data_IF_483888484586
#
_entry.id   IF_483888484586
#
_cell.length_a   1.000
_cell.length_b   1.000
_cell.length_c   1.000
_cell.angle_alpha   90.00
_cell.angle_beta   90.00
_cell.angle_gamma   90.00
#
_symmetry.space_group_name_H-M   'P 1'
#
loop_
_entity.id
_entity.type
_entity.pdbx_description
1 polymer ?
#
# COMPACT_ATOMS: atom_id res chain seq x y z
N UNK A 1 29.91 48.46 27.14
CA UNK A 1 30.60 47.49 26.04
C UNK A 1 30.14 46.33 25.93
N UNK A 2 28.93 46.49 24.90
CA UNK A 2 27.86 45.14 24.36
C UNK A 2 28.32 44.37 23.22
N UNK A 3 29.03 43.05 23.98
CA UNK A 3 29.35 42.28 22.72
C UNK A 3 27.98 41.56 21.85
N UNK A 4 28.21 42.33 20.51
CA UNK A 4 26.86 41.67 19.48
C UNK A 4 27.81 40.25 18.90
N UNK A 5 27.13 39.12 19.45
CA UNK A 5 27.72 37.98 19.27
C UNK A 5 27.03 37.97 17.37
N UNK A 6 28.16 37.92 16.71
CA UNK A 6 27.83 37.99 15.54
C UNK A 6 27.67 36.44 14.80
N UNK A 7 26.33 36.06 14.45
CA UNK A 7 25.52 34.72 13.83
C UNK A 7 26.44 35.05 12.42
N UNK A 8 27.05 33.70 12.51
CA UNK A 8 27.88 32.86 11.33
C UNK A 8 26.97 32.72 10.69
N UNK A 9 26.66 33.62 9.59
CA UNK A 9 25.78 33.17 8.03
C UNK A 9 26.44 32.34 7.14
N UNK A 10 26.15 30.61 7.94
CA UNK A 10 26.81 29.77 7.10
C UNK A 10 26.20 29.62 4.94
N UNK A 11 27.28 29.84 4.56
CA UNK A 11 27.60 29.83 3.13
C UNK A 11 26.38 28.99 2.75
N UNK A 12 25.27 29.26 1.84
CA UNK A 12 24.35 28.08 0.93
C UNK A 12 25.44 26.92 0.70
N UNK A 13 25.32 25.68 0.93
CA UNK A 13 25.69 24.55 0.43
C UNK A 13 24.87 24.65 -0.42
N UNK A 14 25.81 23.68 -1.69
CA UNK A 14 25.09 23.43 -3.12
C UNK A 14 23.55 22.50 -2.44
N UNK A 15 22.87 23.07 -3.92
CA UNK A 15 21.59 22.52 -4.14
C UNK A 15 21.88 20.94 -4.29
N UNK A 16 22.86 20.60 -4.45
CA UNK A 16 23.03 18.51 -4.58
C UNK A 16 23.34 18.54 -3.43
N UNK A 17 24.32 18.70 -2.20
CA UNK A 17 24.85 18.84 -1.51
C UNK A 17 23.51 18.53 -0.51
N UNK A 18 22.84 19.51 -0.27
CA UNK A 18 21.40 20.00 0.29
C UNK A 18 20.85 18.70 0.16
N UNK A 19 20.69 18.53 -1.12
CA UNK A 19 19.68 17.02 -1.47
C UNK A 19 20.14 15.99 -1.22
N UNK A 20 21.29 15.64 -1.19
CA UNK A 20 21.93 14.21 -0.84
C UNK A 20 21.55 14.00 1.28
N UNK A 21 21.85 14.97 1.24
CA UNK A 21 22.08 15.94 3.33
C UNK A 21 20.62 15.44 3.80
N UNK A 22 19.76 15.80 2.99
CA UNK A 22 18.56 14.70 3.11
C UNK A 22 18.43 13.46 3.30
N UNK A 23 18.96 12.72 2.52
CA UNK A 23 18.86 11.31 2.36
C UNK A 23 19.62 10.37 4.09
N UNK A 24 20.62 11.68 4.69
CA UNK A 24 20.81 10.91 6.00
C UNK A 24 20.09 10.88 7.23
N UNK A 25 19.09 11.06 6.80
CA UNK A 25 17.61 11.19 8.22
C UNK A 25 18.04 11.53 9.27
N UNK A 26 16.99 12.10 10.52
CA UNK A 26 17.26 12.98 11.44
C UNK A 26 16.97 12.00 12.73
N UNK A 27 16.17 10.79 12.79
CA UNK A 27 15.67 10.27 13.46
C UNK A 27 15.97 8.23 14.00
N UNK A 28 15.64 8.01 14.68
CA UNK A 28 15.21 6.17 14.61
C UNK A 28 13.87 5.76 14.52
N UNK A 29 13.58 5.07 14.31
CA UNK A 29 12.18 3.99 13.95
C UNK A 29 11.32 4.44 14.65
N UNK A 30 10.08 4.93 14.24
CA UNK A 30 9.00 5.06 15.24
C UNK A 30 8.55 3.52 15.53
N UNK A 31 8.71 2.41 15.07
CA UNK A 31 8.12 1.00 14.91
C UNK A 31 9.19 0.96 16.39
N UNK A 32 7.94 0.45 17.28
CA UNK A 32 8.04 -0.54 18.55
C UNK A 32 7.46 -1.89 18.31
N UNK A 33 8.28 -2.49 19.16
CA UNK A 33 7.73 -4.19 19.29
C UNK A 33 7.30 -4.58 20.55
N UNK A 34 5.51 -4.55 20.00
CA UNK A 34 4.64 -5.36 21.25
C UNK A 34 4.08 -6.66 20.25
N UNK A 35 4.72 -7.64 21.09
CA UNK A 35 4.48 -9.23 20.63
C UNK A 35 3.24 -9.43 20.77
N UNK A 36 1.67 -8.88 21.43
CA UNK A 36 0.62 -8.88 21.27
C UNK A 36 0.24 -8.39 19.85
N UNK A 37 0.54 -6.74 19.65
CA UNK A 37 0.57 -6.72 18.01
C UNK A 37 0.74 -7.52 17.12
N UNK A 38 2.03 -7.61 17.18
CA UNK A 38 3.07 -9.48 16.27
C UNK A 38 2.28 -10.41 16.54
N UNK A 39 1.32 -10.63 17.16
CA UNK A 39 0.34 -11.78 17.45
C UNK A 39 -0.97 -11.81 16.33
N UNK A 40 -1.25 -10.70 16.61
CA UNK A 40 -2.41 -9.90 16.18
C UNK A 40 -2.06 -10.14 14.56
N UNK A 41 -0.84 -9.39 14.00
CA UNK A 41 -0.36 -8.99 12.83
C UNK A 41 -0.21 -10.68 11.81
N UNK A 42 0.02 -11.39 13.11
CA UNK A 42 0.18 -13.15 12.47
C UNK A 42 -0.80 -13.72 12.35
N UNK A 43 -1.79 -13.37 13.01
CA UNK A 43 -3.49 -14.23 12.52
C UNK A 43 -4.06 -13.15 11.56
N UNK A 44 -3.93 -12.02 11.57
CA UNK A 44 -4.43 -11.40 10.82
C UNK A 44 -4.40 -11.74 9.66
N UNK A 45 -2.88 -11.65 9.03
CA UNK A 45 -2.38 -12.03 8.15
C UNK A 45 -2.42 -13.65 7.41
N UNK A 46 -2.19 -14.35 8.55
CA UNK A 46 -2.39 -15.96 8.25
C UNK A 46 -4.14 -16.04 7.92
N UNK A 47 -4.72 -15.80 8.53
CA UNK A 47 -6.54 -15.71 8.16
C UNK A 47 -6.62 -15.43 7.07
N UNK A 48 -6.04 -14.13 6.43
CA UNK A 48 -6.04 -13.23 4.86
C UNK A 48 -5.95 -14.30 3.81
N UNK A 49 -5.16 -14.80 4.19
CA UNK A 49 -3.92 -15.59 3.12
C UNK A 49 -4.40 -16.81 2.75
N UNK A 50 -4.91 -17.62 3.96
CA UNK A 50 -5.64 -18.81 4.21
C UNK A 50 -7.18 -18.86 3.78
N UNK A 51 -7.88 -17.79 3.94
CA UNK A 51 -9.14 -18.11 3.54
C UNK A 51 -8.75 -17.34 1.95
N UNK A 52 -7.75 -16.91 1.27
CA UNK A 52 -7.98 -16.50 0.00
C UNK A 52 -7.59 -17.30 -1.10
N UNK A 53 -6.36 -18.32 -0.28
CA UNK A 53 -5.73 -19.25 -1.36
C UNK A 53 -6.93 -20.78 -0.96
N UNK A 54 -7.86 -20.97 0.04
CA UNK A 54 -8.78 -21.79 0.42
C UNK A 54 -9.93 -21.48 -0.98
N UNK A 55 -10.07 -20.19 -0.82
CA UNK A 55 -11.22 -19.89 -2.17
C UNK A 55 -10.96 -20.10 -3.39
N UNK A 56 -9.43 -19.64 -3.45
CA UNK A 56 -9.10 -20.25 -4.98
C UNK A 56 -8.66 -21.66 -5.22
N UNK A 57 -8.55 -22.29 -4.25
CA UNK A 57 -8.54 -23.76 -4.56
C UNK A 57 -9.69 -24.79 -4.99
N UNK A 58 -10.89 -23.75 -4.01
CA UNK A 58 -11.81 -24.52 -4.40
C UNK A 58 -12.95 -24.16 -5.58
N UNK A 59 -12.85 -22.92 -5.88
CA UNK A 59 -13.42 -22.07 -6.67
C UNK A 59 -13.00 -21.90 -8.38
N UNK A 60 -11.49 -22.70 -8.23
CA UNK A 60 -10.64 -22.61 -9.56
C UNK A 60 -10.75 -20.95 -10.13
N UNK A 61 -10.59 -19.72 -8.83
CA UNK A 61 -10.44 -18.57 -9.70
C UNK A 61 -9.37 -18.06 -9.01
N UNK A 62 -8.48 -17.57 -9.35
CA UNK A 62 -7.70 -16.53 -8.44
C UNK A 62 -8.46 -15.29 -7.55
N UNK A 63 -8.05 -15.73 -6.60
CA UNK A 63 -8.27 -14.67 -5.57
C UNK A 63 -7.00 -14.46 -5.04
N UNK A 64 -5.95 -14.53 -5.01
CA UNK A 64 -4.44 -13.85 -4.16
C UNK A 64 -3.75 -13.10 -5.70
N UNK A 65 -3.47 -12.53 -4.89
CA UNK A 65 -2.21 -11.46 -5.38
C UNK A 65 -1.03 -11.20 -4.63
N UNK A 66 0.26 -10.81 -5.42
CA UNK A 66 1.39 -11.55 -4.42
C UNK A 66 1.02 -9.38 -3.55
N UNK A 67 0.63 -8.29 -3.76
CA UNK A 67 0.17 -6.74 -3.07
C UNK A 67 -0.42 -7.37 -1.88
N UNK A 68 -1.42 -8.53 -1.93
CA UNK A 68 -2.18 -8.34 -0.56
C UNK A 68 -1.39 -8.90 0.47
N UNK A 69 -0.27 -9.51 0.46
CA UNK A 69 1.12 -9.55 1.47
C UNK A 69 1.16 -8.14 1.69
N UNK A 70 1.43 -7.33 1.12
CA UNK A 70 2.15 -6.03 1.43
C UNK A 70 0.99 -5.39 2.25
N UNK A 71 -0.31 -5.92 1.24
CA UNK A 71 -2.08 -4.93 2.16
C UNK A 71 -2.07 -5.44 3.54
N UNK A 72 -2.12 -7.16 4.11
CA UNK A 72 -1.90 -7.46 5.21
C UNK A 72 -0.81 -7.21 6.04
N UNK A 73 0.18 -6.53 5.82
CA UNK A 73 1.40 -5.71 6.55
C UNK A 73 0.98 -4.35 7.23
N UNK A 74 0.02 -3.45 6.30
CA UNK A 74 -0.73 -2.42 6.61
C UNK A 74 -1.91 -2.68 7.28
N UNK A 75 -2.66 -3.57 7.06
CA UNK A 75 -4.08 -3.71 7.54
C UNK A 75 -4.01 -4.19 9.32
N UNK A 76 -3.15 -5.40 9.53
CA UNK A 76 -2.86 -6.07 10.86
C UNK A 76 -1.60 -5.33 11.55
N UNK A 77 -0.42 -5.40 10.56
CA UNK A 77 0.57 -3.94 11.58
C UNK A 77 0.82 -3.15 11.65
N UNK A 78 -0.33 -2.31 10.83
CA UNK A 78 -0.37 -0.73 10.78
C UNK A 78 -1.61 0.16 10.93
N UNK A 79 -2.47 -0.82 11.73
CA UNK A 79 -4.15 -0.86 11.35
C UNK A 79 -4.72 0.80 11.70
N UNK A 80 -3.82 1.41 12.14
CA UNK A 80 -4.42 3.03 12.14
C UNK A 80 -3.98 4.06 11.41
N UNK A 81 -3.04 2.79 10.53
CA UNK A 81 -2.47 4.31 9.63
C UNK A 81 -3.96 4.62 8.38
N UNK A 82 -3.88 6.30 8.02
CA UNK A 82 -4.23 6.70 7.02
C UNK A 82 -4.70 5.39 5.81
N UNK A 83 -3.49 5.01 5.44
CA UNK A 83 -2.74 4.15 4.68
C UNK A 83 -3.69 2.90 4.36
N UNK A 84 -3.99 2.46 5.32
CA UNK A 84 -4.30 1.11 5.77
C UNK A 84 -5.77 0.96 6.20
N UNK A 85 -6.79 2.01 6.02
CA UNK A 85 -7.86 1.88 5.76
C UNK A 85 -8.95 1.57 4.37
N UNK A 86 -9.94 1.20 5.26
CA UNK A 86 -10.59 0.64 3.95
C UNK A 86 -10.71 1.03 2.39
N UNK A 87 -11.04 2.06 2.24
CA UNK A 87 -10.95 3.71 1.19
C UNK A 87 -9.69 3.18 0.20
N UNK A 88 -8.43 3.21 1.33
CA UNK A 88 -7.36 3.21 0.65
C UNK A 88 -7.20 1.46 0.20
N UNK A 89 -7.38 0.94 0.88
CA UNK A 89 -7.03 -0.91 0.26
C UNK A 89 -7.97 -0.81 -0.70
N UNK A 90 -9.20 -0.99 -0.74
CA UNK A 90 -10.24 -1.24 -1.90
C UNK A 90 -9.68 0.03 -2.83
N UNK A 91 -10.13 1.04 -2.89
CA UNK A 91 -9.91 2.38 -3.49
C UNK A 91 -8.43 2.38 -4.72
N UNK A 92 -7.51 2.00 -3.46
CA UNK A 92 -6.41 1.96 -4.02
C UNK A 92 -6.33 1.05 -5.08
N UNK A 93 -6.71 -0.45 -4.53
CA UNK A 93 -6.17 -1.29 -5.42
C UNK A 93 -6.94 -1.56 -7.27
N UNK A 94 -8.24 -1.10 -6.94
CA UNK A 94 -9.44 -0.72 -7.74
C UNK A 94 -8.53 0.10 -9.16
N UNK A 95 -8.28 1.54 -8.24
CA UNK A 95 -8.07 2.23 -9.27
C UNK A 95 -6.14 2.09 -10.05
N UNK A 96 -5.40 1.48 -9.28
CA UNK A 96 -4.08 1.07 -9.84
C UNK A 96 -4.26 -0.42 -10.67
N UNK A 97 -5.28 -1.17 -10.86
CA UNK A 97 -4.92 -2.21 -11.80
C UNK A 97 -5.51 -1.73 -12.67
N UNK A 98 -6.93 -0.66 -12.77
CA UNK A 98 -7.59 0.04 -13.86
C UNK A 98 -6.89 0.55 -14.61
N UNK A 99 -5.56 1.50 -13.92
CA UNK A 99 -4.89 1.91 -14.87
C UNK A 99 -3.56 0.90 -15.38
N UNK A 100 -3.58 0.30 -14.78
CA UNK A 100 -2.79 -1.05 -15.17
C UNK A 100 -3.15 -1.54 -16.70
N UNK A 101 -4.24 -2.14 -16.51
CA UNK A 101 -5.11 -2.65 -17.49
C UNK A 101 -5.37 -1.79 -18.61
N UNK A 102 -5.92 -0.58 -18.35
CA UNK A 102 -5.77 0.79 -19.27
C UNK A 102 -4.73 0.67 -20.54
N UNK A 103 -3.45 0.95 -20.07
CA UNK A 103 -2.16 1.04 -20.55
C UNK A 103 -1.95 -0.31 -20.90
N UNK A 104 -1.82 -1.41 -20.58
CA UNK A 104 -2.06 -2.61 -21.00
C UNK A 104 -2.97 -3.21 -22.17
N UNK A 105 -4.10 -2.75 -22.33
CA UNK A 105 -4.71 -2.89 -23.42
C UNK A 105 -4.65 -1.49 -24.56
N UNK A 106 -4.49 -0.43 -24.44
CA UNK A 106 -4.14 0.49 -25.43
C UNK A 106 -2.42 0.20 -25.74
N UNK A 107 -1.69 -0.03 -25.30
CA UNK A 107 0.15 -0.05 -25.57
C UNK A 107 0.49 -1.48 -25.21
N UNK A 108 0.05 -2.32 -25.10
CA UNK A 108 0.76 -3.50 -25.24
C UNK A 108 1.39 -4.04 -23.79
N UNK A 109 2.47 -4.75 -23.85
CA UNK A 109 3.84 -4.83 -22.76
C UNK A 109 4.40 -4.57 -23.58
N UNK A 110 5.60 -3.67 -23.35
CA UNK A 110 6.40 -2.90 -23.66
C UNK A 110 7.13 -2.43 -22.31
N UNK A 111 8.94 -1.77 -22.09
CA UNK A 111 9.61 -1.75 -21.24
C UNK A 111 9.39 -0.40 -20.49
N UNK A 112 8.72 0.85 -21.07
CA UNK A 112 7.52 1.80 -20.96
C UNK A 112 6.62 1.86 -20.11
N UNK A 113 5.61 0.63 -21.25
CA UNK A 113 3.91 1.07 -20.05
C UNK A 113 4.10 0.52 -18.75
N UNK A 114 4.85 -0.24 -18.42
CA UNK A 114 5.04 -0.50 -16.55
C UNK A 114 5.33 0.70 -16.22
N UNK A 115 6.37 1.22 -16.58
CA UNK A 115 7.05 2.72 -15.81
C UNK A 115 5.87 3.47 -15.72
N UNK A 116 5.08 3.77 -16.96
CA UNK A 116 4.06 4.87 -16.87
C UNK A 116 3.31 4.43 -16.31
N UNK A 117 2.32 3.26 -16.36
CA UNK A 117 1.02 2.97 -15.56
C UNK A 117 1.31 2.97 -13.99
N UNK A 118 3.16 2.29 -13.79
CA UNK A 118 3.36 2.35 -11.85
C UNK A 118 2.96 4.09 -11.98
N UNK A 119 3.45 4.85 -12.58
CA UNK A 119 3.39 6.46 -12.53
C UNK A 119 2.27 7.09 -12.20
N UNK A 120 1.43 6.65 -13.14
CA UNK A 120 -0.07 7.02 -13.18
C UNK A 120 -0.99 6.69 -12.14
N UNK A 121 -0.83 5.38 -11.81
CA UNK A 121 -1.87 4.99 -10.58
C UNK A 121 -1.33 5.60 -9.27
N UNK A 122 0.32 5.80 -9.09
CA UNK A 122 0.55 6.62 -7.76
C UNK A 122 -0.57 7.97 -8.06
N UNK A 123 0.40 8.86 -8.97
CA UNK A 123 -0.50 9.88 -9.01
C UNK A 123 -2.00 9.74 -8.99
N UNK A 124 -2.80 9.10 -9.92
CA UNK A 124 -3.99 8.98 -9.33
C UNK A 124 -4.37 9.03 -8.16
N UNK A 125 -3.94 7.98 -7.38
CA UNK A 125 -4.14 7.46 -5.85
C UNK A 125 -4.04 8.55 -5.37
N UNK A 126 -2.95 9.40 -5.18
CA UNK A 126 -2.77 10.71 -4.87
C UNK A 126 -3.80 11.57 -4.93
N UNK A 127 -4.26 11.75 -6.13
CA UNK A 127 -5.32 12.68 -6.02
C UNK A 127 -6.49 12.47 -6.10
N UNK A 128 -7.33 11.21 -5.47
CA UNK A 128 -8.18 10.42 -5.25
C UNK A 128 -7.98 10.20 -4.00
N UNK A 129 -7.11 10.69 -2.88
CA UNK A 129 -6.79 10.58 -1.58
C UNK A 129 -7.15 8.71 -1.09
N UNK A 130 -6.56 7.85 -2.11
CA UNK A 130 -6.78 6.98 -1.81
C UNK A 130 -5.57 5.64 -1.69
N UNK A 131 -4.08 6.46 -1.52
CA UNK A 131 -2.54 5.81 -1.26
C UNK A 131 -2.81 4.94 -0.78
N UNK A 132 -2.48 3.78 -1.43
CA UNK A 132 -2.27 2.48 -0.91
C UNK A 132 -1.22 1.86 -1.28
N UNK A 133 0.22 1.68 -0.67
CA UNK A 133 1.46 1.88 -1.30
C UNK A 133 1.70 0.03 -1.76
N UNK A 134 0.49 -1.20 -1.39
CA UNK A 134 1.07 -2.32 -1.91
C UNK A 134 0.33 -2.12 -3.58
N UNK A 135 -0.83 -1.33 -3.75
CA UNK A 135 -1.55 -1.37 -4.48
C UNK A 135 -0.71 -0.72 -6.01
N UNK A 136 0.65 -0.11 -5.60
CA UNK A 136 1.18 0.58 -6.08
C UNK A 136 2.20 -0.57 -7.17
N UNK A 137 2.00 -2.28 -6.96
CA UNK A 137 2.90 -2.91 -7.86
C UNK A 137 1.23 -3.91 -8.52
N UNK A 138 0.16 -3.33 -8.14
CA UNK A 138 -0.64 -3.87 -8.81
C UNK A 138 -0.76 -3.58 -10.58
N UNK A 139 -0.03 -2.44 -11.34
CA UNK A 139 0.13 -2.34 -13.10
C UNK A 139 1.24 -3.20 -13.27
N UNK A 140 2.17 -3.68 -12.94
CA UNK A 140 3.67 -4.55 -12.79
C UNK A 140 2.36 -5.92 -13.38
N UNK A 141 2.04 -6.29 -12.35
CA UNK A 141 1.06 -7.78 -12.11
C UNK A 141 0.20 -7.82 -13.31
N UNK A 142 -0.64 -6.95 -13.62
CA UNK A 142 -1.18 -6.95 -14.67
C UNK A 142 -0.78 -6.66 -16.10
N UNK A 143 0.54 -5.86 -16.50
CA UNK A 143 1.05 -5.99 -17.87
C UNK A 143 1.62 -7.34 -17.90
N UNK A 144 2.24 -7.42 -17.12
CA UNK A 144 3.35 -8.61 -17.00
C UNK A 144 2.37 -10.06 -17.18
N UNK A 145 1.28 -10.04 -15.96
CA UNK A 145 0.58 -11.09 -16.57
C UNK A 145 -0.46 -11.57 -17.92
N UNK A 146 -0.48 -10.47 -18.56
CA UNK A 146 -1.36 -10.20 -19.78
C UNK A 146 -2.82 -10.09 -19.40
N UNK A 147 -3.04 -9.87 -18.43
CA UNK A 147 -4.18 -9.81 -17.52
C UNK A 147 -5.39 -9.12 -18.76
N UNK A 148 -6.75 -9.81 -18.47
CA UNK A 148 -7.66 -9.26 -18.88
C UNK A 148 -8.71 -8.45 -18.13
N UNK A 149 -9.60 -7.81 -18.57
CA UNK A 149 -10.28 -6.89 -17.53
C UNK A 149 -11.07 -7.48 -16.49
N UNK A 150 -11.79 -9.08 -16.49
CA UNK A 150 -12.25 -9.85 -15.12
C UNK A 150 -11.17 -9.75 -14.40
N UNK A 151 -9.80 -9.58 -14.42
CA UNK A 151 -8.85 -9.13 -13.57
C UNK A 151 -8.98 -8.11 -12.04
N UNK A 152 -9.92 -6.92 -12.64
CA UNK A 152 -10.48 -6.07 -11.70
C UNK A 152 -11.01 -6.17 -10.93
N UNK A 153 -12.12 -7.60 -11.36
CA UNK A 153 -12.69 -8.09 -9.93
C UNK A 153 -12.21 -9.34 -9.42
N UNK A 154 -11.96 -9.94 -9.77
CA UNK A 154 -11.27 -11.69 -9.46
C UNK A 154 -9.80 -11.37 -10.20
N UNK A 155 -8.50 -11.00 -9.40
CA UNK A 155 -8.64 -11.14 -7.90
C UNK A 155 -8.56 -9.62 -7.07
N UNK A 156 -9.01 -8.57 -7.80
CA UNK A 156 -8.60 -7.28 -7.20
C UNK A 156 -9.63 -6.99 -5.91
N UNK A 157 -11.06 -6.73 -6.01
CA UNK A 157 -12.29 -6.22 -5.71
C UNK A 157 -13.00 -7.23 -5.11
N UNK A 158 -12.92 -8.29 -5.34
CA UNK A 158 -12.95 -9.63 -4.31
C UNK A 158 -12.03 -9.74 -3.16
N UNK A 159 -10.93 -9.92 -3.60
CA UNK A 159 -9.27 -10.53 -2.42
C UNK A 159 -9.23 -9.30 -1.47
N UNK A 160 -9.05 -7.82 -2.19
CA UNK A 160 -9.09 -6.41 -1.06
C UNK A 160 -10.30 -6.36 -0.25
N UNK A 161 -11.59 -6.85 -0.88
CA UNK A 161 -12.98 -6.99 0.05
C UNK A 161 -12.99 -7.88 1.31
N UNK A 162 -12.05 -8.60 1.11
CA UNK A 162 -11.83 -10.14 1.76
C UNK A 162 -10.69 -9.69 2.75
N UNK A 163 -9.66 -8.93 2.76
CA UNK A 163 -8.87 -8.20 3.76
C UNK A 163 -9.13 -7.18 4.25
N UNK A 164 -10.16 -6.43 3.83
CA UNK A 164 -11.15 -5.55 4.90
C UNK A 164 -11.88 -6.16 5.64
N UNK A 165 -12.54 -7.07 5.16
CA UNK A 165 -13.49 -7.47 6.10
C UNK A 165 -13.15 -8.67 7.16
N UNK A 166 -11.59 -8.83 7.23
CA UNK A 166 -11.15 -9.92 8.23
C UNK A 166 -10.16 -8.90 8.91
N UNK A 167 -9.53 -7.73 8.48
CA UNK A 167 -9.13 -6.36 9.22
C UNK A 167 -10.42 -6.24 9.85
N UNK A 168 -11.48 -6.27 9.77
CA UNK A 168 -12.82 -5.57 10.51
C UNK A 168 -12.60 -6.56 12.01
N UNK A 169 -12.54 -7.68 11.64
CA UNK A 169 -12.75 -9.02 12.80
C UNK A 169 -11.41 -8.73 13.36
N UNK A 170 -10.21 -9.24 13.08
CA UNK A 170 -9.17 -8.92 14.15
C UNK A 170 -9.08 -7.54 14.60
N UNK A 171 -8.87 -6.71 13.88
CA UNK A 171 -8.67 -5.70 14.51
C UNK A 171 -9.41 -5.11 15.69
N UNK A 172 -10.99 -5.38 15.72
CA UNK A 172 -11.62 -5.21 16.90
C UNK A 172 -12.22 -5.97 17.94
N UNK A 173 -11.37 -6.99 17.85
CA UNK A 173 -11.19 -8.31 18.82
C UNK A 173 -10.18 -7.45 20.21
N UNK A 174 -9.24 -6.71 19.92
CA UNK A 174 -8.30 -6.25 20.75
C UNK A 174 -8.95 -4.59 21.29
N UNK A 175 -9.85 -4.97 22.12
CA UNK A 175 -9.76 -3.51 23.25
C UNK A 175 -8.61 -2.22 23.19
N UNK A 176 -7.74 -2.16 22.90
CA UNK A 176 -6.91 -1.01 22.07
C UNK A 176 -6.87 -0.58 20.70
N UNK A 177 -7.66 -1.81 19.76
CA UNK A 177 -7.64 -1.23 18.31
C UNK A 177 -8.81 -0.47 18.03
N UNK A 178 -9.40 0.24 16.98
CA UNK A 178 -10.45 0.70 16.39
C UNK A 178 -10.28 0.52 15.42
N UNK A 179 -10.95 -0.15 14.46
CA UNK A 179 -10.73 -0.42 12.96
C UNK A 179 -11.90 -0.26 12.30
N UNK A 180 -12.29 0.17 11.26
CA UNK A 180 -11.42 1.48 10.77
C UNK A 180 -11.39 2.72 11.31
N UNK A 181 -10.31 3.50 11.53
CA UNK A 181 -10.44 4.62 12.00
C UNK A 181 -11.45 5.99 11.05
N UNK A 182 -11.30 5.79 9.75
CA UNK A 182 -12.18 6.36 9.23
C UNK A 182 -12.56 5.44 7.90
N UNK A 183 -13.75 5.37 7.16
CA UNK A 183 -14.63 4.58 6.05
C UNK A 183 -14.38 5.70 4.74
N UNK A 184 -13.88 7.27 4.70
CA UNK A 184 -14.39 8.28 3.74
C UNK A 184 -13.41 9.33 3.87
#
# INVERSE_FOLDING_TARGET
>A
MDNITATKQEDPQPISVRYFTKMKGKGRSPLQVNIKDSLTGLLGGFLTIITLTYLTSITSTELLMAPFGASCVLAFGVWNAPLSQPRNIIGGHLISTFIGLSIYHLFGNEYWTIALAVGMAIAVMMLTRTTHPPAGADPIIVILGANSWSYLVTPVLIGSVVIVVIALFINNMSSKRSYPTFWI
#
